data_IF_357546481831
#
_entry.id   IF_357546481831
#
_cell.length_a   1.000
_cell.length_b   1.000
_cell.length_c   1.000
_cell.angle_alpha   90.00
_cell.angle_beta   90.00
_cell.angle_gamma   90.00
#
_symmetry.space_group_name_H-M   'P 1'
#
loop_
_entity.id
_entity.type
_entity.pdbx_description
1 polymer ?
#
# COMPACT_ATOMS: atom_id res chain seq x y z
N UNK A 1 -5.29 -0.39 26.26
CA UNK A 1 -5.20 0.54 25.35
C UNK A 1 -4.85 0.22 23.91
N UNK A 2 -6.04 -0.48 23.03
CA UNK A 2 -5.50 -0.91 21.66
C UNK A 2 -4.15 0.23 21.07
N UNK A 3 -3.74 0.56 20.40
CA UNK A 3 -2.58 1.47 19.76
C UNK A 3 -3.57 1.11 18.64
N UNK A 4 -3.84 2.34 18.33
CA UNK A 4 -4.76 2.41 16.95
C UNK A 4 -3.93 2.77 16.00
N UNK A 5 -2.72 2.20 15.16
CA UNK A 5 -2.30 2.59 14.09
C UNK A 5 -2.69 2.48 13.14
N UNK A 6 -2.69 3.53 12.60
CA UNK A 6 -3.31 3.52 11.05
C UNK A 6 -2.15 2.65 9.87
N UNK A 7 -2.53 1.93 9.14
CA UNK A 7 -1.44 1.38 8.69
C UNK A 7 -1.46 1.67 7.17
N UNK A 8 -0.55 1.42 6.50
CA UNK A 8 0.10 1.85 5.52
C UNK A 8 -1.18 1.64 3.83
N UNK A 9 -1.60 0.65 4.14
CA UNK A 9 -2.80 -0.11 3.25
C UNK A 9 -3.90 1.03 3.71
N UNK A 10 -4.01 1.38 4.56
CA UNK A 10 -5.47 2.48 4.94
C UNK A 10 -5.15 3.58 3.86
N UNK A 11 -3.62 4.28 3.92
CA UNK A 11 -3.22 5.17 3.41
C UNK A 11 -3.47 5.28 2.24
N UNK A 12 -2.91 4.13 1.41
CA UNK A 12 -2.78 3.50 -0.05
C UNK A 12 -4.41 3.14 -0.51
N UNK A 13 -5.65 3.51 0.60
CA UNK A 13 -7.02 2.81 0.02
C UNK A 13 -7.60 4.40 0.45
N UNK A 14 -7.50 5.53 1.31
CA UNK A 14 -7.31 6.88 0.81
C UNK A 14 -7.05 7.61 -0.13
N UNK A 15 -5.67 7.29 -0.54
CA UNK A 15 -5.16 7.82 -1.73
C UNK A 15 -6.05 7.59 -2.65
N UNK A 16 -6.74 5.81 -3.31
CA UNK A 16 -7.75 5.90 -3.95
C UNK A 16 -8.67 6.52 -3.86
N UNK A 17 -9.40 6.60 -2.56
CA UNK A 17 -10.72 7.13 -2.55
C UNK A 17 -10.65 7.81 -1.38
N UNK A 18 -11.08 8.72 -0.74
CA UNK A 18 -10.81 9.24 1.16
C UNK A 18 -12.10 8.46 1.52
N UNK A 19 -13.03 8.47 0.94
CA UNK A 19 -14.32 7.70 1.60
C UNK A 19 -14.24 6.14 1.81
N UNK A 20 -12.88 5.74 1.57
CA UNK A 20 -12.75 4.33 2.04
C UNK A 20 -12.11 4.58 3.74
N UNK A 21 -11.29 5.62 3.79
CA UNK A 21 -11.11 5.82 5.40
C UNK A 21 -12.40 5.85 6.22
N UNK A 22 -12.96 6.77 5.71
CA UNK A 22 -14.28 7.15 5.89
C UNK A 22 -15.55 5.43 6.36
N UNK A 23 -15.94 5.03 5.77
CA UNK A 23 -16.19 3.54 5.11
C UNK A 23 -15.57 2.67 6.71
N UNK A 24 -14.46 1.96 6.21
CA UNK A 24 -13.51 1.35 7.16
C UNK A 24 -12.81 1.77 8.30
N UNK A 25 -12.36 3.25 8.91
CA UNK A 25 -11.87 3.25 9.72
C UNK A 25 -13.07 4.11 10.64
N UNK A 26 -13.80 4.87 10.45
CA UNK A 26 -14.81 6.01 11.08
C UNK A 26 -16.17 5.06 11.21
N UNK A 27 -16.72 4.13 10.13
CA UNK A 27 -17.64 3.79 10.32
C UNK A 27 -17.86 1.85 10.71
N UNK A 28 -16.38 1.60 10.80
CA UNK A 28 -16.26 0.36 10.76
C UNK A 28 -16.10 -0.84 10.27
N UNK A 29 -16.98 -0.25 8.65
CA UNK A 29 -17.31 -1.50 7.84
C UNK A 29 -16.48 -1.91 7.00
N UNK A 30 -16.35 -3.40 7.20
CA UNK A 30 -15.54 -4.64 6.73
C UNK A 30 -15.57 -4.43 5.26
N UNK A 31 -14.85 -4.70 4.62
CA UNK A 31 -14.43 -4.69 3.26
C UNK A 31 -14.47 -6.42 2.90
N UNK A 32 -15.83 -6.01 2.01
CA UNK A 32 -16.21 -7.76 1.37
C UNK A 32 -15.12 -7.87 0.32
N UNK A 33 -13.70 -7.77 0.47
CA UNK A 33 -12.85 -8.58 -0.78
C UNK A 33 -13.22 -9.59 -0.71
N UNK A 34 -13.74 -10.89 -0.69
CA UNK A 34 -14.24 -12.31 -0.98
C UNK A 34 -14.86 -12.08 -1.95
N UNK A 35 -15.58 -11.25 -2.30
CA UNK A 35 -16.24 -10.96 -3.76
C UNK A 35 -14.86 -9.82 -4.90
N UNK A 36 -13.97 -10.23 -4.42
CA UNK A 36 -13.10 -9.35 -5.34
C UNK A 36 -12.40 -10.63 -5.78
N UNK A 37 -11.93 -11.16 -7.29
CA UNK A 37 -11.10 -12.16 -7.57
C UNK A 37 -9.81 -11.81 -7.96
N UNK A 38 -9.66 -10.51 -8.39
CA UNK A 38 -8.22 -9.86 -8.37
C UNK A 38 -7.81 -9.68 -6.91
N UNK A 39 -8.13 -9.34 -5.96
CA UNK A 39 -7.38 -8.99 -4.99
C UNK A 39 -7.57 -10.43 -4.06
N UNK A 40 -7.98 -11.35 -4.12
CA UNK A 40 -7.65 -13.03 -3.75
C UNK A 40 -6.70 -13.14 -4.26
N UNK A 41 -6.21 -13.11 -5.40
CA UNK A 41 -5.53 -13.49 -6.51
C UNK A 41 -4.31 -13.30 -6.07
N UNK A 42 -4.56 -11.60 -6.29
CA UNK A 42 -3.34 -10.69 -5.43
C UNK A 42 -2.69 -11.24 -3.74
N UNK A 43 -3.92 -11.32 -3.30
CA UNK A 43 -3.03 -12.03 -1.41
C UNK A 43 -2.43 -13.70 -1.94
N UNK A 44 -3.37 -14.34 -2.46
CA UNK A 44 -2.61 -15.75 -2.49
C UNK A 44 -1.31 -15.59 -3.23
N UNK A 45 -1.06 -14.79 -4.41
CA UNK A 45 0.21 -14.94 -4.88
C UNK A 45 1.36 -13.85 -3.78
N UNK A 46 1.35 -13.23 -2.86
CA UNK A 46 2.18 -12.85 -1.63
C UNK A 46 2.03 -13.86 -0.68
N UNK A 47 1.15 -14.88 -0.18
CA UNK A 47 1.45 -15.75 0.42
C UNK A 47 2.05 -16.74 -0.32
N UNK A 48 1.79 -17.25 -1.12
CA UNK A 48 3.29 -18.38 -1.86
C UNK A 48 4.26 -17.50 -1.67
N UNK A 49 4.67 -16.42 -1.65
CA UNK A 49 5.88 -16.10 -2.50
C UNK A 49 6.63 -16.09 -0.98
N UNK A 50 5.58 -15.63 0.24
CA UNK A 50 6.46 -15.34 1.22
C UNK A 50 7.09 -17.35 2.14
N UNK A 51 5.98 -18.05 1.42
CA UNK A 51 6.35 -19.47 1.86
C UNK A 51 7.59 -20.45 0.64
N UNK A 52 7.45 -19.68 -0.42
CA UNK A 52 8.42 -20.75 -1.54
C UNK A 52 9.76 -19.66 -2.00
N UNK A 53 9.98 -18.68 -1.55
CA UNK A 53 11.11 -17.41 -2.02
C UNK A 53 12.03 -17.72 -1.25
N UNK A 54 12.20 -17.71 0.12
CA UNK A 54 13.05 -17.29 1.00
C UNK A 54 14.83 -17.20 0.34
N UNK A 55 15.21 -17.92 -0.19
CA UNK A 55 16.37 -17.17 -1.02
C UNK A 55 16.79 -17.14 -2.07
N UNK A 56 15.80 -16.86 -3.27
CA UNK A 56 15.95 -16.33 -4.48
C UNK A 56 16.08 -14.56 -3.87
N UNK A 57 17.13 -14.07 -4.44
CA UNK A 57 17.64 -12.51 -4.59
C UNK A 57 16.80 -11.99 -6.50
N UNK A 58 16.29 -11.39 -6.47
CA UNK A 58 16.14 -10.91 -7.50
C UNK A 58 17.09 -9.98 -7.98
N UNK A 59 17.34 -10.04 -9.44
CA UNK A 59 18.75 -9.14 -9.62
C UNK A 59 20.03 -9.20 -9.40
N UNK A 60 20.24 -10.21 -8.67
CA UNK A 60 21.71 -10.51 -8.38
C UNK A 60 22.45 -9.45 -7.28
N UNK A 61 21.29 -9.52 -6.57
CA UNK A 61 21.68 -8.20 -5.16
C UNK A 61 22.01 -8.68 -4.21
N UNK A 62 23.48 -8.84 -4.11
CA UNK A 62 23.79 -9.40 -2.38
C UNK A 62 23.56 -8.50 -1.47
N UNK A 63 23.00 -9.34 -0.06
CA UNK A 63 22.39 -8.72 0.68
C UNK A 63 21.65 -9.89 1.32
N UNK A 64 20.82 -9.63 2.76
CA UNK A 64 19.96 -10.49 3.36
C UNK A 64 18.72 -10.42 3.20
N UNK A 65 17.88 -11.22 3.16
CA UNK A 65 16.71 -10.83 2.49
C UNK A 65 15.85 -11.03 3.13
N UNK A 66 14.99 -10.35 3.32
CA UNK A 66 13.38 -9.53 4.16
C UNK A 66 12.51 -10.29 3.81
N UNK A 67 11.41 -10.88 4.18
CA UNK A 67 10.21 -10.90 3.46
C UNK A 67 8.70 -11.34 4.81
N UNK A 68 7.76 -10.55 4.63
CA UNK A 68 6.82 -10.49 5.16
C UNK A 68 6.97 -9.80 6.31
N UNK A 69 7.74 -8.59 6.95
CA UNK A 69 8.17 -8.65 7.73
C UNK A 69 7.38 -7.03 7.95
N UNK A 70 6.57 -6.78 9.33
CA UNK A 70 5.90 -5.68 10.12
C UNK A 70 6.77 -4.82 10.44
N UNK A 71 6.85 -3.44 10.00
CA UNK A 71 7.45 -2.07 10.97
C UNK A 71 6.29 -1.26 11.47
N UNK A 72 6.93 -0.89 12.59
CA UNK A 72 6.05 -0.09 13.16
C UNK A 72 6.54 1.77 13.51
N UNK A 73 6.17 2.53 13.46
CA UNK A 73 6.33 4.08 13.71
C UNK A 73 5.47 4.58 15.09
N UNK A 74 5.57 4.87 16.11
CA UNK A 74 5.21 5.00 17.12
C UNK A 74 4.77 7.03 17.19
N UNK A 75 5.90 7.21 16.82
CA UNK A 75 5.63 8.68 16.44
C UNK A 75 5.03 9.33 14.92
N UNK A 76 4.83 7.98 14.10
CA UNK A 76 4.01 8.36 12.75
C UNK A 76 2.47 7.36 13.52
N UNK A 77 2.00 7.15 14.80
CA UNK A 77 1.15 6.28 14.57
C UNK A 77 1.26 5.33 13.63
N UNK A 78 1.96 4.68 12.87
CA UNK A 78 1.82 3.77 11.61
C UNK A 78 2.53 2.70 11.62
N UNK A 79 1.78 1.72 10.96
CA UNK A 79 2.16 0.52 10.73
C UNK A 79 2.12 -0.17 9.40
N UNK A 80 3.35 -1.01 9.38
CA UNK A 80 3.10 -1.38 7.64
C UNK A 80 4.05 -2.73 7.74
N UNK A 81 3.59 -3.57 6.50
CA UNK A 81 4.01 -4.66 6.26
C UNK A 81 4.64 -4.68 5.27
N UNK A 82 5.93 -5.10 4.58
CA UNK A 82 6.22 -5.38 3.41
C UNK A 82 6.39 -6.34 2.77
N UNK A 83 6.16 -7.05 1.78
CA UNK A 83 6.28 -7.58 0.59
C UNK A 83 7.74 -8.64 0.70
N UNK A 84 8.58 -7.49 0.69
CA UNK A 84 10.05 -8.33 0.39
C UNK A 84 11.11 -7.33 0.48
N UNK A 85 11.92 -7.03 1.03
CA UNK A 85 13.25 -6.21 1.08
C UNK A 85 15.02 -6.44 1.12
N UNK A 86 16.22 -6.56 0.22
CA UNK A 86 17.35 -6.57 0.64
C UNK A 86 17.90 -5.89 1.08
N UNK A 87 18.37 -6.39 2.67
CA UNK A 87 19.37 -5.91 3.31
C UNK A 87 20.69 -5.48 2.79
N UNK A 88 21.27 -4.20 2.57
CA UNK A 88 22.93 -4.69 1.84
C UNK A 88 23.40 -3.72 2.81
N UNK A 89 24.54 -3.72 3.02
CA UNK A 89 25.71 -2.76 3.46
C UNK A 89 25.31 -1.39 3.94
N UNK A 90 24.89 -0.87 3.25
CA UNK A 90 24.75 0.75 2.85
C UNK A 90 23.29 1.13 3.08
N UNK A 91 22.31 0.58 2.37
CA UNK A 91 20.93 0.59 2.31
C UNK A 91 20.30 -0.25 2.31
N UNK A 92 18.67 -0.28 2.29
CA UNK A 92 17.80 -1.77 2.00
C UNK A 92 16.84 -1.34 0.90
N UNK A 93 17.50 -2.14 0.13
CA UNK A 93 15.92 -2.35 -1.40
C UNK A 93 14.85 -2.71 -1.06
N UNK A 94 13.78 -1.89 -0.82
CA UNK A 94 12.71 -2.11 -1.29
C UNK A 94 11.97 -2.94 -2.47
N UNK A 95 11.29 -4.34 -2.34
CA UNK A 95 10.90 -4.64 -3.46
C UNK A 95 8.84 -4.49 -3.53
N UNK A 96 8.54 -4.24 -3.77
CA UNK A 96 6.39 -4.38 -4.16
C UNK A 96 6.74 -5.47 -4.93
N UNK A 97 5.31 -5.89 -5.33
CA UNK A 97 4.80 -6.66 -6.07
C UNK A 97 3.45 -6.42 -5.85
N UNK A 98 3.09 -6.66 -7.73
CA UNK A 98 1.70 -6.04 -8.05
C UNK A 98 0.93 -6.81 -8.69
N UNK A 99 -0.21 -7.49 -8.45
CA UNK A 99 -0.72 -8.38 -9.31
C UNK A 99 -1.30 -7.98 -10.38
N UNK A 100 -1.28 -6.92 -11.32
CA UNK A 100 -1.81 -6.60 -12.50
C UNK A 100 -1.24 -6.33 -13.65
N UNK A 101 -1.62 -6.44 -15.08
CA UNK A 101 -0.99 -5.52 -16.19
C UNK A 101 -0.76 -4.47 -16.41
N UNK A 102 -1.59 -3.58 -15.60
CA UNK A 102 -1.66 -2.55 -15.40
C UNK A 102 0.00 -1.79 -14.30
N UNK A 103 0.83 -1.59 -15.23
CA UNK A 103 2.45 -0.99 -14.95
C UNK A 103 3.08 0.61 -14.08
N UNK A 104 1.95 1.57 -14.78
CA UNK A 104 2.32 2.92 -14.27
C UNK A 104 2.49 2.96 -12.37
N UNK A 105 3.48 3.74 -12.46
CA UNK A 105 3.61 3.94 -11.01
C UNK A 105 3.04 5.68 -10.84
N UNK A 106 1.31 5.21 -10.36
CA UNK A 106 0.45 6.52 -9.76
C UNK A 106 0.80 6.46 -8.49
N UNK A 107 -0.20 7.26 -7.53
CA UNK A 107 -0.36 7.81 -6.55
C UNK A 107 -0.31 6.92 -5.33
N UNK A 108 -0.91 5.87 -5.32
CA UNK A 108 -1.45 4.97 -4.57
C UNK A 108 0.21 3.92 -4.51
N UNK A 109 1.20 3.58 -5.06
CA UNK A 109 1.68 3.25 -5.30
C UNK A 109 3.43 3.94 -4.90
N UNK A 110 3.61 5.21 -5.16
CA UNK A 110 4.17 6.47 -4.85
C UNK A 110 4.05 6.31 -2.95
N UNK A 111 2.80 6.98 -2.72
CA UNK A 111 2.36 6.31 -1.06
C UNK A 111 3.21 5.47 -0.29
N UNK A 112 2.74 4.59 -1.05
CA UNK A 112 2.98 2.81 -0.41
C UNK A 112 4.30 2.91 -0.38
N UNK A 113 4.97 2.64 -1.33
CA UNK A 113 6.33 3.40 -1.35
C UNK A 113 7.23 4.04 -0.40
N UNK A 114 6.69 5.57 -0.44
CA UNK A 114 7.13 6.57 0.85
C UNK A 114 7.13 5.86 1.87
N UNK A 115 5.91 5.50 2.04
CA UNK A 115 5.35 5.13 3.76
C UNK A 115 6.25 4.28 4.32
N UNK A 116 6.37 2.65 3.79
CA UNK A 116 7.10 1.63 3.87
C UNK A 116 8.51 2.09 4.22
N UNK A 117 9.13 3.17 3.17
CA UNK A 117 10.63 3.13 3.29
C UNK A 117 10.81 4.17 4.76
N UNK A 118 9.81 5.25 4.96
CA UNK A 118 10.22 5.69 6.43
C UNK A 118 9.98 4.90 7.14
N UNK A 119 8.92 3.51 7.36
CA UNK A 119 9.53 2.48 8.21
C UNK A 119 10.34 1.67 8.14
N UNK A 120 10.95 1.95 7.66
CA UNK A 120 12.38 0.70 7.07
C UNK A 120 13.47 1.50 7.92
N UNK A 121 13.26 2.88 7.43
CA UNK A 121 14.66 3.18 7.65
C UNK A 121 14.70 3.35 9.09
N UNK A 122 13.42 3.33 9.72
CA UNK A 122 12.99 4.45 11.53
C UNK A 122 13.49 3.04 12.28
N UNK A 123 12.91 1.48 11.50
CA UNK A 123 13.11 0.78 12.30
C UNK A 123 14.59 -0.17 12.21
N UNK A 124 14.93 -0.23 10.52
CA UNK A 124 16.35 -0.78 10.77
C UNK A 124 17.84 0.31 10.31
N UNK A 125 16.99 1.46 10.73
CA UNK A 125 18.31 2.58 10.54
C UNK A 125 19.12 2.63 9.78
N UNK A 126 18.74 2.12 8.32
CA UNK A 126 19.46 2.31 7.15
C UNK A 126 18.03 2.91 6.16
N UNK A 127 19.09 4.14 5.26
CA UNK A 127 18.45 4.27 4.35
C UNK A 127 17.37 3.44 3.20
N UNK A 128 16.39 4.13 2.73
CA UNK A 128 15.99 3.05 1.53
C UNK A 128 15.59 4.51 0.11
N UNK A 129 17.16 4.58 -0.70
CA UNK A 129 17.09 4.58 -1.48
C UNK A 129 16.51 4.81 -3.17
N UNK A 130 16.25 3.47 -3.35
CA UNK A 130 15.75 2.52 -4.45
C UNK A 130 14.87 1.68 -3.56
N UNK A 131 13.74 1.52 -4.42
CA UNK A 131 12.85 0.48 -4.78
C UNK A 131 12.65 0.05 -6.16
N UNK A 132 11.83 -1.34 -5.88
CA UNK A 132 11.64 -1.82 -7.06
C UNK A 132 9.93 -2.78 -7.08
N UNK A 133 9.21 -2.06 -8.24
CA UNK A 133 8.18 -3.10 -8.32
C UNK A 133 8.15 -3.88 -9.22
N UNK A 134 7.56 -4.97 -9.02
CA UNK A 134 7.45 -6.07 -9.69
C UNK A 134 5.70 -6.21 -9.86
N UNK A 135 5.78 -6.08 -11.68
CA UNK A 135 4.45 -6.37 -11.84
C UNK A 135 4.06 -7.83 -12.26
N UNK A 136 3.30 -8.82 -12.29
CA UNK A 136 3.11 -10.14 -12.63
C UNK A 136 2.06 -10.53 -12.65
N UNK A 137 1.22 -10.24 -13.80
CA UNK A 137 -0.04 -11.07 -13.89
C UNK A 137 0.53 -11.53 -15.43
N UNK A 138 0.14 -11.08 -16.66
CA UNK A 138 0.68 -11.57 -17.56
C UNK A 138 2.20 -11.92 -17.98
N UNK A 139 3.21 -10.86 -18.04
CA UNK A 139 3.83 -10.61 -18.09
C UNK A 139 4.99 -10.20 -16.66
N UNK A 140 6.22 -10.78 -16.50
CA UNK A 140 6.99 -9.82 -15.28
C UNK A 140 7.66 -8.78 -16.17
N UNK A 141 7.27 -7.36 -15.42
CA UNK A 141 7.66 -6.37 -15.72
C UNK A 141 8.47 -5.31 -14.54
N UNK A 142 9.57 -5.26 -14.21
CA UNK A 142 10.37 -4.58 -13.41
C UNK A 142 10.51 -3.23 -13.60
N UNK A 143 9.96 -2.25 -12.16
CA UNK A 143 10.28 -0.99 -12.54
C UNK A 143 11.17 -0.48 -11.18
N UNK A 144 12.10 0.39 -10.90
CA UNK A 144 12.90 0.58 -10.23
C UNK A 144 12.40 2.53 -10.31
N UNK A 145 12.44 2.19 -8.89
CA UNK A 145 11.29 3.74 -8.54
C UNK A 145 12.61 4.57 -7.07
N UNK A 146 13.03 5.69 -7.77
CA UNK A 146 14.20 6.37 -6.71
C UNK A 146 13.52 6.80 -5.49
N UNK A 147 13.42 6.91 -4.30
CA UNK A 147 12.90 7.30 -3.39
C UNK A 147 13.37 8.84 -2.92
N UNK A 148 12.66 9.85 -2.95
CA UNK A 148 13.35 11.29 -3.41
C UNK A 148 12.46 12.03 -2.06
N UNK A 149 12.67 12.70 -1.96
CA UNK A 149 11.69 13.92 -0.89
C UNK A 149 10.49 14.33 -1.76
N UNK A 150 10.23 14.51 -2.84
CA UNK A 150 9.07 14.74 -3.30
C UNK A 150 8.53 13.25 -2.94
N UNK A 151 8.24 12.32 -3.10
CA UNK A 151 7.49 10.48 -2.77
C UNK A 151 7.51 10.76 -1.24
N UNK A 152 8.22 11.28 -0.55
CA UNK A 152 8.68 11.39 1.27
C UNK A 152 7.44 12.02 1.70
N UNK A 153 7.75 13.44 1.18
CA UNK A 153 6.98 14.30 1.29
C UNK A 153 5.23 14.42 1.46
N UNK A 154 4.90 13.66 -0.65
CA UNK A 154 3.70 13.18 -0.64
C UNK A 154 2.88 12.38 0.34
N UNK A 155 3.82 11.05 0.35
CA UNK A 155 3.24 10.37 1.53
C UNK A 155 2.82 10.31 2.71
N UNK A 156 3.61 11.66 3.52
CA UNK A 156 3.54 11.67 4.60
C UNK A 156 2.21 13.05 4.68
N UNK A 157 2.02 13.62 3.78
CA UNK A 157 1.29 14.25 3.41
C UNK A 157 -0.08 13.45 3.99
N UNK A 158 -0.67 12.37 2.74
CA UNK A 158 -1.54 11.62 2.63
C UNK A 158 -1.79 10.82 4.09
N UNK A 159 -0.50 10.61 4.92
CA UNK A 159 -0.97 9.59 6.14
C UNK A 159 -1.42 11.23 7.47
N UNK A 160 -1.21 12.59 7.12
CA UNK A 160 -1.76 13.32 7.90
C UNK A 160 -3.15 13.94 7.60
N UNK A 161 -3.68 13.57 6.16
CA UNK A 161 -4.94 13.72 6.17
C UNK A 161 -5.48 12.64 6.05
N UNK A 162 -5.06 11.42 5.94
CA UNK A 162 -5.92 10.35 6.54
C UNK A 162 -6.50 10.05 7.89
N UNK A 163 -5.22 10.55 8.72
CA UNK A 163 -5.55 10.86 10.16
C UNK A 163 -6.68 11.65 10.88
N UNK A 164 -6.76 12.69 9.62
CA UNK A 164 -7.55 13.84 9.71
C UNK A 164 -8.62 13.38 9.49
N UNK A 165 -9.55 12.45 9.05
CA UNK A 165 -10.58 12.06 8.18
C UNK A 165 -11.28 11.10 9.45
N UNK A 166 -9.92 10.50 9.90
CA UNK A 166 -10.33 9.57 10.76
C UNK A 166 -10.31 9.92 12.27
N UNK A 167 -9.92 11.11 12.84
CA UNK A 167 -9.97 11.79 14.42
C UNK A 167 -11.53 12.59 14.07
N UNK A 168 -11.38 13.48 13.02
CA UNK A 168 -12.65 14.36 12.87
C UNK A 168 -14.13 13.46 12.53
N UNK A 169 -13.68 12.42 12.22
CA UNK A 169 -15.23 11.26 11.46
C UNK A 169 -15.64 12.31 10.58
N UNK A 170 -14.96 12.87 9.43
CA UNK A 170 -14.82 13.65 8.16
C UNK A 170 -15.75 12.73 7.19
N UNK A 171 -16.55 12.85 6.81
CA UNK A 171 -17.05 12.54 5.73
C UNK A 171 -16.67 12.95 3.95
N UNK A 172 -15.51 12.42 3.38
CA UNK A 172 -15.36 13.60 2.52
C UNK A 172 -16.08 13.40 1.58
N UNK A 173 -16.58 14.84 0.40
CA UNK A 173 -16.98 14.50 -0.65
C UNK A 173 -16.26 14.40 -1.63
N UNK A 174 -16.87 13.18 -2.35
CA UNK A 174 -16.11 12.78 -3.71
C UNK A 174 -17.40 12.75 -4.96
N UNK A 175 -16.97 12.74 -6.15
CA UNK A 175 -17.16 12.53 -7.60
C UNK A 175 -17.40 11.39 -7.65
N UNK A 176 -18.61 10.52 -8.34
CA UNK A 176 -17.72 9.54 -9.56
C UNK A 176 -16.88 9.15 -10.57
N UNK A 177 -16.24 8.23 -10.40
CA UNK A 177 -15.18 7.64 -11.20
C UNK A 177 -15.29 6.48 -11.99
N UNK A 178 -14.52 5.99 -12.77
CA UNK A 178 -14.24 4.26 -13.15
C UNK A 178 -13.82 3.47 -12.15
N UNK A 179 -13.17 4.25 -10.93
CA UNK A 179 -12.35 3.94 -9.76
C UNK A 179 -13.94 2.78 -8.96
N UNK A 180 -14.72 3.26 -9.06
CA UNK A 180 -16.15 3.39 -8.15
C UNK A 180 -16.62 2.22 -9.00
N UNK A 181 -16.77 1.72 -10.21
CA UNK A 181 -17.02 0.40 -10.48
C UNK A 181 -16.91 -0.83 -9.96
N UNK A 182 -15.63 -1.14 -9.68
CA UNK A 182 -14.98 -2.30 -8.74
C UNK A 182 -14.99 -1.86 -7.32
N UNK A 183 -15.55 -0.97 -7.04
CA UNK A 183 -15.30 -0.77 -5.43
C UNK A 183 -16.43 -1.53 -4.38
N UNK A 184 -15.51 -1.98 -3.61
CA UNK A 184 -16.07 -2.47 -2.65
C UNK A 184 -17.30 -1.27 -2.06
N UNK A 185 -17.17 -0.71 -1.33
CA UNK A 185 -18.21 0.02 -1.14
C UNK A 185 -18.98 0.73 -2.06
N UNK A 186 -19.01 0.61 -3.45
CA UNK A 186 -20.06 0.93 -4.29
C UNK A 186 -21.76 0.92 -3.92
N UNK A 187 -22.04 -0.50 -2.86
CA UNK A 187 -23.43 -0.55 -3.09
C UNK A 187 -23.88 0.44 -1.96
N UNK A 188 -23.03 0.64 -1.07
CA UNK A 188 -23.42 1.62 0.06
C UNK A 188 -22.88 3.34 -0.18
N UNK A 189 -22.22 3.47 -0.99
CA UNK A 189 -21.90 4.93 -1.08
C UNK A 189 -22.70 5.56 -2.04
N UNK A 190 -23.22 6.64 -1.72
CA UNK A 190 -24.18 7.63 -2.29
C UNK A 190 -23.04 7.53 -3.73
N UNK A 191 -22.36 7.84 -3.91
CA UNK A 191 -21.33 8.41 -5.23
C UNK A 191 -21.63 7.13 -5.78
N UNK A 192 -21.09 6.09 -5.52
CA UNK A 192 -21.03 4.49 -6.12
C UNK A 192 -22.29 4.37 -6.71
N UNK A 193 -23.24 4.60 -5.56
CA UNK A 193 -24.72 3.44 -5.76
C UNK A 193 -25.47 4.75 -6.96
N UNK A 194 -25.27 5.90 -7.28
CA UNK A 194 -25.84 6.57 -8.24
C UNK A 194 -25.02 5.85 -10.08
N UNK A 195 -24.63 5.17 -10.06
CA UNK A 195 -23.86 4.60 -11.25
C UNK A 195 -25.11 3.26 -11.62
N UNK A 196 -26.06 3.62 -12.18
CA UNK A 196 -26.70 2.63 -12.94
C UNK A 196 -26.18 2.43 -14.52
N UNK A 197 -25.62 1.76 -14.25
CA UNK A 197 -24.63 0.50 -15.46
C UNK A 197 -25.89 -0.05 -16.36
N UNK A 198 -26.86 0.66 -17.33
CA UNK A 198 -27.17 0.12 -18.38
C UNK A 198 -25.65 0.06 -19.27
#
# INVERSE_FOLDING_TARGET
>A
MMDDFITVTDVVENTFCEKFTYFSLVLGLKQYEEKRGVVISGKDLHIKHEKTNKTYLPLNIEGKKIIGMKFFSKRLSLSGKIDEAIETDDEVILIERKYTDYTDIGNTIKVQLGLLSILINENLKKPVNTTIVIFSKKHTIKKIVPIDQEILNFALNRLEYTKNIFLSCLNPTQQYSNKCINCCYRKICPVGSLYTGL
#
